data_IF_760314243559
#
_entry.id   IF_760314243559
#
_cell.length_a   1.000
_cell.length_b   1.000
_cell.length_c   1.000
_cell.angle_alpha   90.00
_cell.angle_beta   90.00
_cell.angle_gamma   90.00
#
_symmetry.space_group_name_H-M   'P 1'
#
loop_
_entity.id
_entity.type
_entity.pdbx_description
1 polymer ?
#
# COMPACT_ATOMS: atom_id res chain seq x y z
N UNK A 1 12.84 4.11 -9.78
CA UNK A 1 12.48 2.28 -10.36
C UNK A 1 11.53 1.73 -10.77
N UNK A 2 10.19 2.35 -9.73
CA UNK A 2 8.88 2.01 -9.77
C UNK A 2 7.93 2.63 -10.75
N UNK A 3 8.30 4.07 -11.06
CA UNK A 3 7.84 4.92 -12.10
C UNK A 3 7.85 4.14 -13.47
N UNK A 4 9.27 3.74 -13.66
CA UNK A 4 9.74 3.76 -15.11
C UNK A 4 8.83 2.67 -15.10
N UNK A 5 8.64 1.03 -14.72
CA UNK A 5 8.15 -0.39 -14.78
C UNK A 5 6.49 -0.04 -14.53
N UNK A 6 6.00 1.55 -14.38
CA UNK A 6 4.89 1.43 -14.37
C UNK A 6 4.25 2.45 -15.91
N UNK A 7 5.40 3.14 -16.72
CA UNK A 7 5.30 3.30 -17.95
C UNK A 7 6.21 2.50 -18.97
N UNK A 8 6.25 1.16 -18.59
CA UNK A 8 7.02 0.40 -19.71
C UNK A 8 5.36 -0.64 -19.56
N UNK A 9 4.68 -0.93 -18.37
CA UNK A 9 3.21 -1.61 -18.59
C UNK A 9 2.40 -0.52 -19.18
N UNK A 10 2.14 0.12 -19.55
CA UNK A 10 1.55 1.31 -20.75
C UNK A 10 1.86 0.70 -22.10
N UNK A 11 3.06 0.65 -22.04
CA UNK A 11 3.47 0.29 -23.56
C UNK A 11 3.31 -0.93 -23.68
N UNK A 12 3.59 -1.93 -22.66
CA UNK A 12 3.17 -3.41 -22.82
C UNK A 12 1.23 -3.80 -23.01
N UNK A 13 0.72 -2.49 -23.18
CA UNK A 13 -0.68 -2.82 -23.65
C UNK A 13 -1.64 -2.50 -22.25
N UNK A 14 -0.88 -2.43 -20.78
CA UNK A 14 -2.04 -1.58 -19.85
C UNK A 14 -2.55 -1.20 -20.30
N UNK A 15 -3.16 -0.82 -21.21
CA UNK A 15 -4.05 1.12 -21.08
C UNK A 15 -5.99 0.62 -21.69
N UNK A 16 -6.07 1.51 -21.85
CA UNK A 16 -7.67 1.13 -21.65
C UNK A 16 -8.24 0.46 -23.17
N UNK A 17 -7.67 1.04 -24.06
CA UNK A 17 -7.83 0.57 -25.48
C UNK A 17 -7.50 -0.89 -25.72
N UNK A 18 -6.88 -1.20 -25.00
CA UNK A 18 -6.53 -3.17 -24.88
C UNK A 18 -7.09 -3.97 -24.32
N UNK A 19 -7.58 -3.05 -23.20
CA UNK A 19 -8.61 -3.69 -22.14
C UNK A 19 -9.88 -3.90 -23.25
N UNK A 20 -10.89 -2.86 -23.60
CA UNK A 20 -11.59 -2.84 -24.67
C UNK A 20 -11.35 -3.65 -25.43
N UNK A 21 -10.39 -3.91 -26.25
CA UNK A 21 -10.07 -5.14 -27.91
C UNK A 21 -10.11 -5.88 -27.19
N UNK A 22 -9.54 -6.42 -25.99
CA UNK A 22 -9.36 -7.61 -25.58
C UNK A 22 -10.72 -8.10 -24.57
N UNK A 23 -11.56 -7.10 -24.34
CA UNK A 23 -12.85 -7.69 -23.78
C UNK A 23 -13.01 -7.88 -22.33
N UNK A 24 -12.20 -7.21 -21.90
CA UNK A 24 -12.15 -7.38 -20.24
C UNK A 24 -12.86 -6.22 -19.43
N UNK A 25 -13.31 -4.92 -20.17
CA UNK A 25 -14.12 -4.11 -19.60
C UNK A 25 -15.52 -4.39 -19.27
N UNK A 26 -15.64 -3.74 -18.11
CA UNK A 26 -16.84 -4.10 -17.95
C UNK A 26 -17.59 -2.48 -17.22
N UNK A 27 -18.84 -2.45 -17.24
CA UNK A 27 -19.47 -1.39 -16.22
C UNK A 27 -20.40 -1.60 -14.79
N UNK A 28 -20.51 -1.05 -13.94
CA UNK A 28 -20.94 -1.23 -12.93
C UNK A 28 -21.41 -0.28 -12.24
N UNK A 29 -23.16 -0.12 -12.36
CA UNK A 29 -23.95 0.85 -11.67
C UNK A 29 -24.38 0.42 -10.40
N UNK A 30 -24.43 1.30 -9.56
CA UNK A 30 -24.74 2.05 -7.83
C UNK A 30 -23.25 1.56 -7.03
N UNK A 31 -22.34 1.95 -8.40
CA UNK A 31 -21.40 1.17 -6.92
C UNK A 31 -20.76 2.38 -6.05
N UNK A 32 -20.90 2.25 -4.68
CA UNK A 32 -20.65 3.51 -4.09
C UNK A 32 -21.95 4.69 -4.31
N UNK A 33 -22.89 4.37 -5.03
CA UNK A 33 -23.66 5.83 -5.62
C UNK A 33 -23.37 6.37 -6.80
N UNK A 34 -22.15 5.62 -7.19
CA UNK A 34 -21.84 6.51 -8.70
C UNK A 34 -22.80 5.34 -9.66
N UNK A 35 -22.59 5.74 -10.88
CA UNK A 35 -23.41 5.19 -12.05
C UNK A 35 -22.02 5.18 -13.01
N UNK A 36 -22.42 3.57 -13.56
CA UNK A 36 -21.54 3.37 -15.30
C UNK A 36 -19.70 3.30 -14.82
N UNK A 37 -19.51 2.96 -13.72
CA UNK A 37 -18.28 2.59 -12.82
C UNK A 37 -17.44 1.77 -13.97
N UNK A 38 -16.24 2.38 -14.82
CA UNK A 38 -15.65 1.03 -15.41
C UNK A 38 -15.19 0.41 -14.27
N UNK A 39 -14.94 -1.04 -15.06
CA UNK A 39 -14.02 -2.27 -13.81
C UNK A 39 -13.67 -3.02 -15.21
N UNK A 40 -12.38 -3.68 -14.19
CA UNK A 40 -12.15 -5.06 -15.45
C UNK A 40 -12.60 -5.95 -14.61
N UNK A 41 -13.52 -6.98 -15.50
CA UNK A 41 -14.12 -8.05 -15.49
C UNK A 41 -13.38 -9.56 -15.61
N UNK A 42 -12.12 -9.54 -15.70
CA UNK A 42 -11.66 -10.04 -16.15
C UNK A 42 -11.17 -12.22 -15.18
N UNK A 43 -10.62 -12.92 -15.94
CA UNK A 43 -10.92 -14.39 -14.89
C UNK A 43 -10.10 -14.38 -14.23
N UNK A 44 -8.70 -14.33 -14.52
CA UNK A 44 -7.64 -13.63 -13.72
C UNK A 44 -7.48 -12.46 -12.63
N UNK A 45 -8.20 -11.90 -12.90
CA UNK A 45 -7.99 -10.85 -12.57
C UNK A 45 -9.20 -10.80 -11.45
N UNK A 46 -10.31 -11.20 -11.21
CA UNK A 46 -11.40 -11.36 -10.58
C UNK A 46 -11.14 -12.69 -9.37
N UNK A 47 -10.34 -13.12 -10.31
CA UNK A 47 -9.54 -14.80 -9.08
C UNK A 47 -8.15 -14.11 -8.05
N UNK A 48 -7.66 -12.84 -8.64
CA UNK A 48 -6.09 -12.19 -7.85
C UNK A 48 -7.02 -11.09 -6.59
N UNK A 49 -8.26 -10.33 -7.43
CA UNK A 49 -9.22 -9.72 -6.53
C UNK A 49 -9.60 -10.78 -5.36
N UNK A 50 -10.39 -11.52 -5.45
CA UNK A 50 -10.92 -12.19 -4.53
C UNK A 50 -9.76 -12.38 -3.44
N UNK A 51 -8.83 -13.40 -3.89
CA UNK A 51 -7.80 -13.90 -2.86
C UNK A 51 -6.98 -12.49 -2.04
N UNK A 52 -6.58 -11.54 -3.00
CA UNK A 52 -6.42 -10.02 -1.97
C UNK A 52 -7.17 -9.76 -0.96
N UNK A 53 -8.40 -9.57 -1.34
CA UNK A 53 -9.46 -8.82 -0.86
C UNK A 53 -10.06 -9.64 0.25
N UNK A 54 -9.94 -10.77 0.27
CA UNK A 54 -10.55 -12.32 0.95
C UNK A 54 -12.40 -12.09 0.97
N UNK A 55 -12.68 -11.48 -0.77
CA UNK A 55 -14.02 -11.47 -0.84
C UNK A 55 -14.12 -12.34 -1.74
N UNK A 56 -14.90 -13.30 -2.18
CA UNK A 56 -15.31 -14.81 -3.06
C UNK A 56 -16.21 -13.80 -3.79
N UNK A 57 -16.89 -13.20 -3.72
CA UNK A 57 -17.99 -12.25 -4.74
C UNK A 57 -17.71 -11.48 -5.00
N UNK A 58 -16.55 -10.74 -5.42
CA UNK A 58 -15.87 -9.88 -5.87
C UNK A 58 -15.81 -10.07 -7.31
N UNK A 59 -16.15 -10.18 -8.22
CA UNK A 59 -16.26 -10.29 -9.70
C UNK A 59 -15.00 -9.94 -10.31
N UNK A 60 -15.13 -8.54 -9.79
CA UNK A 60 -14.39 -7.30 -11.19
C UNK A 60 -13.62 -6.67 -9.90
N UNK A 61 -12.70 -5.08 -10.50
CA UNK A 61 -11.63 -4.69 -9.89
C UNK A 61 -12.03 -3.15 -11.02
N UNK A 62 -12.37 -2.15 -10.13
CA UNK A 62 -12.34 -1.10 -10.62
C UNK A 62 -10.91 -0.36 -11.11
N UNK A 63 -11.14 0.79 -12.51
CA UNK A 63 -10.83 1.42 -13.48
C UNK A 63 -10.45 2.87 -12.68
N UNK A 64 -9.21 3.79 -12.66
CA UNK A 64 -9.66 4.82 -12.23
C UNK A 64 -10.46 6.04 -12.84
N UNK A 65 -11.62 6.57 -12.51
CA UNK A 65 -12.70 7.27 -13.20
C UNK A 65 -12.66 8.69 -13.03
N UNK A 66 -12.12 9.41 -11.51
CA UNK A 66 -11.07 11.08 -11.49
C UNK A 66 -9.98 10.81 -11.75
N UNK A 67 -9.13 12.01 -11.73
CA UNK A 67 -8.06 12.21 -12.58
C UNK A 67 -8.18 13.26 -14.03
N UNK A 68 -7.78 13.28 -15.11
CA UNK A 68 -7.29 13.46 -16.17
C UNK A 68 -7.48 12.47 -17.33
N UNK A 69 -7.38 12.82 -18.17
CA UNK A 69 -7.68 11.77 -19.54
C UNK A 69 -6.03 10.51 -19.12
N UNK A 70 -4.95 11.18 -19.10
CA UNK A 70 -4.04 10.72 -18.51
C UNK A 70 -3.81 9.68 -17.48
N UNK A 71 -5.25 9.73 -16.91
CA UNK A 71 -5.11 9.29 -15.30
C UNK A 71 -6.33 7.78 -15.49
N UNK A 72 -7.39 8.59 -15.90
CA UNK A 72 -8.44 7.65 -15.80
C UNK A 72 -8.28 6.15 -17.04
N UNK A 73 -9.05 5.36 -16.48
CA UNK A 73 -9.50 4.15 -17.42
C UNK A 73 -8.11 3.16 -17.80
N UNK A 74 -6.98 3.77 -17.44
CA UNK A 74 -5.43 3.31 -17.90
C UNK A 74 -4.58 3.12 -16.31
N UNK A 75 -5.65 2.65 -15.36
CA UNK A 75 -5.21 2.62 -14.15
C UNK A 75 -6.18 1.94 -12.92
N UNK A 76 -5.73 1.09 -12.03
CA UNK A 76 -6.40 0.87 -11.04
C UNK A 76 -6.90 1.99 -10.14
N UNK A 77 -8.16 1.65 -9.95
CA UNK A 77 -8.88 2.75 -8.39
C UNK A 77 -7.62 3.21 -7.48
N UNK A 78 -7.41 4.14 -7.53
CA UNK A 78 -6.08 4.15 -6.22
C UNK A 78 -7.06 3.96 -4.54
N UNK A 79 -8.69 4.29 -4.75
CA UNK A 79 -9.35 4.05 -3.40
C UNK A 79 -8.91 2.40 -3.06
N UNK A 80 -9.20 1.80 -3.67
CA UNK A 80 -8.74 0.31 -3.48
C UNK A 80 -7.57 -0.15 -3.62
N UNK A 81 -6.33 0.62 -4.85
CA UNK A 81 -5.26 0.03 -5.09
C UNK A 81 -4.35 0.98 -4.71
N UNK A 82 -4.19 1.34 -3.73
CA UNK A 82 -3.59 3.13 -3.74
C UNK A 82 -1.55 2.69 -3.99
N UNK A 83 -1.19 1.29 -3.28
CA UNK A 83 0.08 0.91 -3.32
C UNK A 83 0.22 0.05 -4.39
N UNK A 84 -0.90 -0.11 -5.03
CA UNK A 84 -0.09 -1.10 -6.19
C UNK A 84 1.09 0.10 -7.36
N UNK A 85 1.02 -0.97 -8.19
CA UNK A 85 2.30 -0.16 -9.49
C UNK A 85 1.44 0.51 -10.68
N UNK A 86 -0.21 0.21 -10.54
CA UNK A 86 -0.66 0.71 -11.50
C UNK A 86 -1.86 1.63 -11.39
N UNK A 87 -1.54 1.88 -9.95
CA UNK A 87 -2.54 3.42 -9.50
C UNK A 87 -2.76 4.32 -10.36
N UNK A 88 -3.55 5.20 -10.03
CA UNK A 88 -4.13 6.54 -10.90
C UNK A 88 -2.59 7.61 -10.18
N UNK A 89 -2.12 7.41 -9.13
CA UNK A 89 -0.83 7.89 -8.78
C UNK A 89 -0.02 6.88 -7.92
N UNK A 90 0.90 6.48 -8.41
CA UNK A 90 1.76 5.64 -7.71
C UNK A 90 2.34 6.20 -6.38
N UNK A 91 2.04 5.36 -4.79
CA UNK A 91 2.99 5.69 -3.71
C UNK A 91 4.32 4.75 -3.83
N UNK A 92 3.94 3.52 -3.54
CA UNK A 92 4.87 2.48 -2.95
C UNK A 92 5.24 1.73 -3.90
N UNK A 93 4.29 1.62 -5.17
CA UNK A 93 4.75 1.14 -6.79
C UNK A 93 4.62 -0.87 -6.47
N UNK A 94 3.79 -1.31 -5.73
CA UNK A 94 4.00 -2.53 -5.81
C UNK A 94 3.37 -2.98 -6.41
N UNK A 95 4.76 -4.37 -7.36
CA UNK A 95 4.11 -5.41 -8.46
C UNK A 95 2.97 -5.73 -8.44
N UNK A 96 1.90 -5.95 -8.08
CA UNK A 96 1.00 -7.13 -7.46
C UNK A 96 0.61 -8.19 -8.49
N UNK A 97 -0.19 -9.04 -7.78
CA UNK A 97 -0.70 -10.10 -8.19
C UNK A 97 -1.39 -9.70 -9.22
N UNK A 98 -2.45 -8.81 -8.94
CA UNK A 98 -3.61 -8.25 -9.80
C UNK A 98 -3.12 -7.88 -11.02
N UNK A 99 -2.18 -7.04 -11.21
CA UNK A 99 -1.45 -6.03 -12.04
C UNK A 99 -0.92 -7.09 -12.97
N UNK A 100 -0.26 -8.57 -12.76
CA UNK A 100 0.13 -9.09 -13.30
C UNK A 100 -1.37 -10.40 -14.11
N UNK A 101 -2.20 -10.60 -13.29
CA UNK A 101 -2.92 -10.85 -13.68
C UNK A 101 -4.16 -10.45 -14.95
N UNK A 102 -3.52 -8.90 -14.76
CA UNK A 102 -4.45 -7.58 -15.91
C UNK A 102 -3.85 -8.26 -17.60
N UNK A 103 -2.51 -8.10 -17.18
CA UNK A 103 -1.38 -8.39 -18.18
C UNK A 103 -1.47 -9.67 -19.04
N UNK A 104 -1.94 -10.80 -17.81
CA UNK A 104 -2.24 -12.36 -18.28
C UNK A 104 -3.20 -12.55 -19.26
N UNK A 105 -4.55 -11.39 -19.03
CA UNK A 105 -5.98 -11.95 -19.26
C UNK A 105 -6.31 -11.17 -20.55
N UNK A 106 -4.99 -10.48 -20.99
CA UNK A 106 -4.95 -9.61 -22.44
C UNK A 106 -4.22 -10.70 -23.31
N UNK A 107 -3.96 -12.42 -22.74
CA UNK A 107 -3.32 -13.42 -24.20
C UNK A 107 -2.24 -13.11 -24.27
N UNK A 108 -1.58 -11.72 -24.50
CA UNK A 108 0.14 -11.73 -24.83
C UNK A 108 0.93 -12.06 -23.94
N UNK A 109 0.88 -12.50 -22.57
CA UNK A 109 1.47 -12.66 -21.37
C UNK A 109 0.92 -13.82 -20.39
N UNK A 110 2.48 -14.84 -20.08
CA UNK A 110 1.82 -15.39 -19.11
C UNK A 110 2.31 -15.08 -17.52
N UNK A 111 1.39 -14.97 -16.32
CA UNK A 111 1.81 -14.15 -15.02
C UNK A 111 2.49 -15.43 -14.39
N UNK A 112 3.51 -14.80 -14.32
CA UNK A 112 4.35 -15.23 -12.86
C UNK A 112 4.12 -15.21 -11.17
N UNK A 113 3.04 -15.31 -11.07
CA UNK A 113 2.55 -14.78 -9.44
C UNK A 113 3.52 -15.22 -8.65
N UNK A 114 4.64 -16.05 -8.66
CA UNK A 114 5.52 -16.32 -7.71
C UNK A 114 6.32 -15.47 -7.39
N UNK A 115 6.56 -14.37 -8.80
CA UNK A 115 7.28 -13.26 -7.96
C UNK A 115 6.43 -11.99 -7.98
N UNK A 116 5.28 -12.21 -7.81
CA UNK A 116 4.22 -10.81 -6.98
C UNK A 116 4.72 -10.82 -6.07
N UNK A 117 4.96 -9.21 -6.02
CA UNK A 117 5.46 -8.41 -4.36
C UNK A 117 3.61 -8.20 -3.77
N UNK A 118 4.03 -8.65 -2.54
CA UNK A 118 2.63 -8.55 -1.73
C UNK A 118 2.48 -7.15 -1.32
N UNK A 119 1.30 -6.80 -1.54
CA UNK A 119 0.47 -5.62 -1.38
C UNK A 119 -0.55 -6.35 0.33
N UNK A 120 -0.27 -5.20 0.74
CA UNK A 120 -1.06 -5.10 2.40
C UNK A 120 -2.20 -4.34 2.31
N UNK A 121 -2.13 -3.05 1.74
CA UNK A 121 -3.35 -2.23 1.32
C UNK A 121 -4.31 -2.80 0.70
N UNK A 122 -5.71 -3.04 1.11
CA UNK A 122 -6.81 -3.81 0.91
C UNK A 122 -6.73 -5.33 0.65
N UNK A 123 -5.33 -5.67 1.78
CA UNK A 123 -5.51 -7.50 2.04
C UNK A 123 -6.26 -7.30 3.05
N UNK A 124 -7.48 -8.52 2.38
CA UNK A 124 -8.53 -9.43 3.38
C UNK A 124 -9.21 -8.19 4.13
N UNK A 125 -9.64 -6.55 3.51
CA UNK A 125 -10.65 -5.97 3.50
C UNK A 125 -11.90 -6.21 3.50
N UNK A 126 -12.51 -7.45 2.95
CA UNK A 126 -13.61 -8.05 2.71
C UNK A 126 -14.25 -7.10 1.33
N UNK A 127 -15.56 -7.45 0.99
CA UNK A 127 -16.31 -6.99 -0.17
C UNK A 127 -16.60 -5.79 0.21
N UNK A 128 -16.84 -5.51 1.66
CA UNK A 128 -17.07 -3.94 1.40
C UNK A 128 -16.31 -2.67 1.00
N UNK A 129 -14.94 -3.32 1.15
CA UNK A 129 -13.84 -2.13 0.46
C UNK A 129 -14.17 -1.57 -1.15
N UNK A 130 -14.90 -2.54 -1.65
CA UNK A 130 -15.87 -2.11 -2.97
C UNK A 130 -17.47 -1.85 -3.15
N UNK A 131 -17.92 -1.89 -2.19
CA UNK A 131 -19.18 -1.55 -2.22
C UNK A 131 -19.34 -0.82 -0.90
N UNK A 132 -19.00 -0.53 0.00
CA UNK A 132 -18.98 0.41 0.89
C UNK A 132 -18.33 1.74 0.83
N UNK A 133 -19.17 2.77 1.70
CA UNK A 133 -18.18 4.03 1.39
C UNK A 133 -17.26 3.94 3.22
N UNK A 134 -15.81 4.58 2.44
CA UNK A 134 -14.56 4.30 3.46
C UNK A 134 -14.85 4.31 4.70
N UNK A 135 -15.63 5.67 4.90
CA UNK A 135 -16.12 6.32 6.56
C UNK A 135 -17.67 6.61 6.41
N UNK A 136 -17.89 6.16 7.53
CA UNK A 136 -19.44 6.60 7.52
C UNK A 136 -19.45 7.36 9.11
N UNK A 137 -20.35 8.63 8.95
CA UNK A 137 -20.23 9.26 10.11
C UNK A 137 -19.06 9.97 11.06
N UNK A 138 -17.75 10.20 10.20
CA UNK A 138 -16.78 9.91 10.86
C UNK A 138 -16.13 9.04 11.65
N UNK A 139 -16.66 7.66 10.96
CA UNK A 139 -15.84 6.09 11.51
C UNK A 139 -15.69 5.52 10.35
N UNK A 140 -14.09 5.27 9.77
CA UNK A 140 -13.38 4.31 9.16
C UNK A 140 -14.18 3.41 9.00
N UNK A 141 -14.53 2.38 8.09
CA UNK A 141 -15.18 1.01 7.73
C UNK A 141 -13.73 0.00 7.62
N UNK A 142 -12.67 0.91 7.18
CA UNK A 142 -11.19 0.29 7.15
C UNK A 142 -10.22 1.10 7.78
N UNK A 143 -10.05 0.38 9.39
CA UNK A 143 -9.14 1.75 9.87
C UNK A 143 -7.50 1.86 9.34
N UNK A 144 -7.27 0.84 8.81
CA UNK A 144 -5.85 0.50 8.65
C UNK A 144 -5.46 0.80 6.72
N UNK A 145 -6.40 1.33 6.10
CA UNK A 145 -6.53 2.42 4.79
C UNK A 145 -6.78 3.83 5.47
N UNK A 146 -8.06 4.16 5.84
CA UNK A 146 -8.77 5.44 5.66
C UNK A 146 -8.80 5.58 7.01
N UNK A 147 -9.16 6.77 7.39
CA UNK A 147 -8.98 7.94 8.63
C UNK A 147 -10.62 8.22 8.84
N UNK A 148 -10.38 7.86 10.16
CA UNK A 148 -12.16 7.87 10.67
C UNK A 148 -12.23 9.87 11.13
N UNK A 149 -11.40 10.06 11.44
CA UNK A 149 -11.35 11.16 12.38
C UNK A 149 -11.59 12.37 11.23
N UNK A 150 -12.35 13.65 11.31
CA UNK A 150 -12.48 14.90 10.64
C UNK A 150 -11.50 15.90 11.45
N UNK A 151 -10.01 15.63 12.39
CA UNK A 151 -9.20 16.41 13.09
C UNK A 151 -8.23 15.57 13.01
N UNK A 152 -7.81 14.37 12.47
CA UNK A 152 -5.95 13.75 13.41
C UNK A 152 -5.31 14.42 13.12
N UNK A 153 -4.46 14.78 14.12
CA UNK A 153 -3.70 15.60 14.37
C UNK A 153 -2.31 15.04 14.94
N UNK A 154 -2.29 13.80 14.51
CA UNK A 154 -1.17 12.70 14.95
C UNK A 154 -0.46 12.35 13.56
N UNK A 155 0.87 12.76 13.76
CA UNK A 155 2.02 11.93 12.93
C UNK A 155 1.94 10.58 12.82
N UNK A 156 1.49 9.70 12.05
CA UNK A 156 0.91 8.33 12.06
C UNK A 156 1.87 7.77 11.22
N UNK A 157 1.92 6.33 10.97
CA UNK A 157 2.55 5.94 9.24
C UNK A 157 1.75 5.61 8.65
N UNK A 158 2.46 5.93 6.93
CA UNK A 158 1.72 5.33 6.01
C UNK A 158 1.05 4.31 6.03
N UNK A 159 -0.19 3.73 5.10
CA UNK A 159 0.16 2.29 4.97
C UNK A 159 1.07 1.52 4.85
N UNK A 160 1.61 2.20 3.36
CA UNK A 160 2.76 1.35 3.14
C UNK A 160 4.00 1.35 3.95
N UNK A 161 4.12 1.59 4.89
CA UNK A 161 5.22 1.96 6.34
C UNK A 161 6.37 2.74 5.78
N UNK A 162 6.32 3.48 4.26
CA UNK A 162 7.76 4.07 4.01
C UNK A 162 8.06 5.45 4.31
N UNK A 163 7.24 6.08 5.51
CA UNK A 163 7.22 7.02 6.33
C UNK A 163 6.20 7.70 7.09
N UNK A 164 6.22 8.61 7.40
CA UNK A 164 5.25 9.36 8.85
C UNK A 164 4.41 10.55 7.97
N UNK A 165 3.23 10.09 8.10
CA UNK A 165 2.56 11.55 7.57
C UNK A 165 1.60 11.61 8.18
N UNK A 166 -0.17 13.03 7.99
CA UNK A 166 -0.74 12.98 8.69
C UNK A 166 -2.21 12.64 7.87
N UNK A 167 -3.42 12.42 8.40
CA UNK A 167 -4.06 12.13 7.73
C UNK A 167 -4.79 13.43 6.67
N UNK A 168 -4.95 13.17 5.08
CA UNK A 168 -5.18 13.88 4.23
C UNK A 168 -7.05 14.28 4.14
N UNK A 169 -7.37 15.40 5.00
CA UNK A 169 -8.72 15.94 5.14
C UNK A 169 -8.52 17.27 5.58
N UNK A 170 -9.57 18.09 5.22
CA UNK A 170 -9.85 19.31 5.07
C UNK A 170 -11.45 19.58 4.89
N UNK A 171 -11.91 20.91 4.82
CA UNK A 171 -12.90 21.61 4.61
C UNK A 171 -12.53 21.66 3.27
N UNK A 172 -13.67 21.52 2.40
CA UNK A 172 -13.87 22.03 1.19
C UNK A 172 -14.59 23.33 1.01
N UNK A 173 -14.76 24.25 0.19
CA UNK A 173 -15.35 25.10 -0.54
C UNK A 173 -16.61 25.30 -0.21
N UNK A 174 -17.09 24.11 -1.01
CA UNK A 174 -18.70 23.87 -0.95
C UNK A 174 -19.02 22.16 -0.72
N UNK A 175 -20.01 21.57 -0.37
CA UNK A 175 -20.49 20.91 0.35
C UNK A 175 -20.24 19.38 -0.88
N UNK A 176 -19.26 18.59 -0.75
CA UNK A 176 -18.93 17.76 -1.53
C UNK A 176 -19.93 16.62 -2.20
N UNK A 177 -20.03 16.58 -3.50
CA UNK A 177 -21.03 15.24 -3.57
C UNK A 177 -21.86 14.54 -2.46
N UNK A 178 -23.01 13.99 -2.43
CA UNK A 178 -23.62 13.44 -1.44
C UNK A 178 -22.91 11.66 -1.49
N UNK A 179 -22.42 11.02 -2.51
CA UNK A 179 -21.61 10.07 -2.79
C UNK A 179 -20.41 10.28 -2.07
N UNK A 180 -19.91 11.44 -1.72
CA UNK A 180 -18.34 11.44 -1.46
C UNK A 180 -18.22 12.23 0.47
N UNK A 181 -19.81 12.42 0.86
CA UNK A 181 -19.85 12.61 2.39
C UNK A 181 -20.12 11.68 2.73
N UNK A 182 -18.48 11.66 3.87
CA UNK A 182 -18.54 10.60 4.74
C UNK A 182 -18.22 11.22 6.21
N UNK A 183 -18.52 12.73 6.53
CA UNK A 183 -18.66 12.77 7.80
C UNK A 183 -20.22 13.82 7.77
N UNK A 184 -20.46 14.24 8.93
CA UNK A 184 -21.70 14.81 9.40
C UNK A 184 -22.05 16.16 8.75
N UNK A 185 -20.47 17.07 8.75
CA UNK A 185 -20.36 18.02 7.86
C UNK A 185 -19.89 18.03 6.02
N UNK A 186 -20.73 17.90 5.45
CA UNK A 186 -20.86 18.00 3.84
C UNK A 186 -20.10 18.06 3.22
N UNK A 187 -18.69 19.37 3.46
CA UNK A 187 -17.78 20.45 3.56
C UNK A 187 -16.24 19.25 4.05
N UNK A 188 -16.77 18.32 4.70
CA UNK A 188 -15.45 17.76 5.50
C UNK A 188 -15.31 16.76 4.33
N UNK A 189 -14.26 15.94 4.23
CA UNK A 189 -13.49 15.00 3.50
C UNK A 189 -12.08 14.97 3.08
N UNK A 190 -11.56 13.97 2.47
CA UNK A 190 -9.97 14.23 2.03
C UNK A 190 -10.44 14.87 0.38
N UNK A 191 -8.66 15.11 0.01
CA UNK A 191 -8.21 16.04 -0.80
C UNK A 191 -7.86 15.63 -2.03
N UNK A 192 -7.94 14.21 -1.93
CA UNK A 192 -7.47 13.63 -3.09
C UNK A 192 -9.17 12.48 -3.88
N UNK A 193 -9.05 13.07 -5.09
CA UNK A 193 -10.13 12.74 -6.16
C UNK A 193 -10.54 11.29 -6.15
N UNK A 194 -8.82 10.54 -6.67
CA UNK A 194 -8.87 9.61 -7.08
C UNK A 194 -9.12 8.25 -5.90
N UNK A 195 -8.95 8.84 -4.71
CA UNK A 195 -9.19 8.15 -3.52
C UNK A 195 -11.15 8.16 -3.33
N UNK A 196 -11.20 8.98 -3.94
CA UNK A 196 -12.97 9.03 -4.07
C UNK A 196 -13.17 9.85 -2.64
N UNK A 197 -12.21 11.02 -2.58
CA UNK A 197 -12.16 11.89 -1.44
C UNK A 197 -12.01 11.21 -0.01
N UNK A 198 -11.86 9.93 0.09
CA UNK A 198 -11.35 8.96 1.59
C UNK A 198 -10.21 9.62 2.12
N UNK A 199 -10.53 9.95 3.29
CA UNK A 199 -9.11 10.66 3.51
C UNK A 199 -8.33 9.53 4.20
N UNK A 200 -7.19 9.88 3.59
CA UNK A 200 -6.09 8.66 4.19
C UNK A 200 -4.72 9.19 4.63
N UNK A 201 -3.71 8.34 5.08
CA UNK A 201 -2.57 9.17 5.41
C UNK A 201 -1.76 9.28 4.94
N UNK A 202 -1.11 10.25 4.27
CA UNK A 202 -0.21 10.60 3.48
C UNK A 202 1.07 10.89 3.78
N UNK A 203 1.91 10.20 3.83
CA UNK A 203 3.40 10.64 4.41
C UNK A 203 3.83 11.93 3.67
N UNK A 204 4.85 12.40 4.34
CA UNK A 204 5.58 13.73 4.04
C UNK A 204 6.76 13.30 3.25
N UNK A 205 6.85 13.86 2.44
CA UNK A 205 8.40 13.82 1.36
C UNK A 205 9.60 14.14 2.03
N UNK A 206 9.62 14.28 3.25
CA UNK A 206 11.27 14.25 3.97
C UNK A 206 10.86 13.26 5.06
N UNK A 207 9.89 12.38 5.14
CA UNK A 207 9.74 11.60 6.29
C UNK A 207 10.01 10.16 5.84
N UNK A 208 10.44 9.80 4.93
CA UNK A 208 10.86 8.41 4.49
C UNK A 208 12.11 7.92 4.77
N UNK A 209 11.28 6.49 5.32
CA UNK A 209 12.15 5.51 6.55
C UNK A 209 13.21 5.07 5.38
N UNK A 210 12.95 4.68 4.00
CA UNK A 210 13.99 4.33 3.32
C UNK A 210 15.20 5.23 2.44
N UNK A 211 15.70 6.67 2.84
CA UNK A 211 16.25 7.32 2.31
C UNK A 211 16.61 8.12 2.91
N UNK A 212 17.31 9.56 2.92
CA UNK A 212 18.10 10.02 4.42
C UNK A 212 16.80 11.17 4.82
N UNK A 213 15.98 10.89 5.19
CA UNK A 213 14.85 11.52 5.69
C UNK A 213 15.58 11.63 7.11
N UNK A 214 15.68 12.87 7.69
CA UNK A 214 16.44 13.30 9.02
C UNK A 214 15.62 13.97 9.47
N UNK A 215 14.63 14.33 9.55
CA UNK A 215 13.77 15.21 10.88
C UNK A 215 12.68 14.31 11.56
N UNK A 216 12.70 13.00 11.43
CA UNK A 216 11.47 12.26 12.33
C UNK A 216 12.52 12.12 13.76
N UNK A 217 12.09 12.30 14.87
CA UNK A 217 12.70 11.89 16.42
C UNK A 217 12.53 10.06 16.56
N UNK A 218 13.60 9.93 17.13
CA UNK A 218 13.52 8.36 17.56
C UNK A 218 13.97 7.67 16.37
N UNK A 219 14.07 8.14 14.84
CA UNK A 219 14.18 7.40 13.71
C UNK A 219 15.44 6.79 13.38
N UNK A 220 16.22 5.53 12.61
CA UNK A 220 16.68 5.27 11.90
C UNK A 220 16.27 5.06 10.20
N UNK A 221 17.31 5.22 9.29
CA UNK A 221 16.81 5.81 8.31
C UNK A 221 18.25 4.69 7.45
N UNK A 222 17.23 4.06 6.52
CA UNK A 222 18.54 3.09 5.37
C UNK A 222 17.44 2.29 4.40
N UNK A 223 17.54 1.48 3.29
CA UNK A 223 17.13 0.98 2.52
C UNK A 223 15.90 -0.27 2.94
N UNK A 224 16.28 -0.49 4.14
CA UNK A 224 15.36 -1.67 4.92
C UNK A 224 14.52 -1.29 6.01
N UNK A 225 14.81 0.23 6.13
CA UNK A 225 14.19 0.82 7.44
C UNK A 225 12.64 1.12 7.22
N UNK A 226 11.96 1.08 7.71
CA UNK A 226 10.17 1.00 7.60
C UNK A 226 9.36 1.82 8.99
N UNK A 227 8.32 2.16 8.59
CA UNK A 227 7.77 3.41 9.90
C UNK A 227 6.80 2.04 10.76
N UNK A 228 7.25 2.09 11.93
CA UNK A 228 6.77 1.07 12.91
C UNK A 228 5.60 2.33 13.68
N UNK A 229 4.57 1.80 14.04
CA UNK A 229 3.51 2.69 15.02
C UNK A 229 3.62 2.50 16.52
N UNK A 230 3.66 3.90 16.77
CA UNK A 230 3.65 3.75 18.12
C UNK A 230 2.68 4.59 18.88
N UNK A 231 1.69 3.87 18.93
CA UNK A 231 0.06 4.62 19.49
C UNK A 231 -0.05 5.20 20.86
N UNK A 232 0.78 5.10 21.79
CA UNK A 232 1.30 5.37 23.25
C UNK A 232 2.03 6.96 22.98
N UNK A 233 2.95 7.38 21.26
CA UNK A 233 3.93 8.11 21.80
C UNK A 233 5.11 7.74 22.29
N UNK A 234 6.07 8.52 21.79
CA UNK A 234 7.48 8.24 22.51
C UNK A 234 7.70 9.12 22.95
N UNK A 235 8.79 9.57 23.79
CA UNK A 235 10.13 9.97 24.23
C UNK A 235 11.79 10.00 24.37
N UNK A 236 11.95 10.75 23.31
CA UNK A 236 13.65 10.97 23.09
C UNK A 236 14.36 11.79 24.13
N UNK A 237 15.21 11.26 24.89
CA UNK A 237 16.30 11.88 25.72
C UNK A 237 15.44 13.13 26.75
N UNK A 238 14.44 12.56 27.61
CA UNK A 238 13.63 13.26 28.04
C UNK A 238 12.60 13.84 27.49
N UNK A 239 12.47 13.85 26.47
CA UNK A 239 11.61 14.92 25.14
C UNK A 239 10.34 14.25 24.64
N UNK A 240 9.01 14.57 25.08
CA UNK A 240 8.06 14.06 24.16
C UNK A 240 8.17 14.04 22.74
N UNK A 241 7.86 13.09 21.75
CA UNK A 241 8.21 13.59 20.63
C UNK A 241 6.28 14.04 20.31
N UNK A 242 6.41 14.62 19.21
CA UNK A 242 4.86 14.90 18.41
C UNK A 242 4.30 13.70 17.44
N UNK A 243 5.64 12.63 17.28
CA UNK A 243 4.88 11.82 16.16
C UNK A 243 4.73 10.39 16.76
N UNK A 244 3.65 9.61 15.88
CA UNK A 244 3.14 8.53 16.66
C UNK A 244 3.52 7.39 15.65
N UNK A 245 4.54 7.56 14.94
CA UNK A 245 5.68 6.38 14.29
C UNK A 245 6.97 6.73 14.11
N UNK A 246 7.66 5.82 14.19
CA UNK A 246 9.04 6.29 13.98
C UNK A 246 9.92 5.21 12.62
N UNK A 247 11.11 5.68 12.05
CA UNK A 247 11.84 4.69 11.50
C UNK A 247 12.29 3.47 12.30
N UNK A 248 12.74 2.27 11.59
CA UNK A 248 13.43 1.93 12.27
C UNK A 248 14.01 0.61 11.40
N UNK A 249 15.32 0.29 11.55
CA UNK A 249 16.03 -0.94 10.43
C UNK A 249 15.30 -2.10 10.89
N UNK A 250 14.90 -2.79 9.50
CA UNK A 250 14.13 -3.98 9.25
C UNK A 250 15.38 -5.45 8.64
N UNK A 251 15.38 -5.71 9.71
CA UNK A 251 16.41 -7.31 9.12
C UNK A 251 15.24 -8.91 8.66
N UNK A 252 15.49 -9.25 8.19
CA UNK A 252 13.90 -10.22 7.26
C UNK A 252 14.80 -11.50 7.06
N UNK A 253 14.23 -12.69 7.91
CA UNK A 253 14.83 -13.89 7.77
C UNK A 253 14.00 -15.03 6.62
N UNK A 254 14.33 -15.95 7.09
CA UNK A 254 13.93 -17.03 5.99
C UNK A 254 12.04 -17.75 5.62
N UNK A 255 11.59 -17.28 6.89
CA UNK A 255 10.55 -17.94 7.04
C UNK A 255 9.21 -17.55 7.57
N UNK A 256 8.98 -15.95 7.20
CA UNK A 256 8.44 -15.20 7.97
C UNK A 256 8.47 -14.31 9.44
N UNK A 257 9.69 -14.52 9.56
CA UNK A 257 10.05 -13.82 11.14
C UNK A 257 11.28 -12.52 10.49
N UNK A 258 11.07 -11.34 11.43
CA UNK A 258 11.98 -10.15 11.05
C UNK A 258 12.26 -9.88 12.73
N UNK A 259 13.69 -9.31 12.24
CA UNK A 259 14.03 -8.32 13.51
C UNK A 259 14.63 -6.87 13.36
N UNK A 260 13.84 -6.02 14.54
CA UNK A 260 14.02 -4.51 14.19
C UNK A 260 15.03 -3.88 14.66
N UNK A 261 15.60 -2.40 14.45
CA UNK A 261 16.95 -2.00 15.28
C UNK A 261 16.56 -0.92 15.38
N UNK A 262 16.10 -0.09 16.55
CA UNK A 262 16.07 1.61 16.76
C UNK A 262 17.10 2.21 16.96
N UNK A 263 16.83 3.77 16.88
CA UNK A 263 17.73 4.49 17.13
C UNK A 263 18.57 4.15 18.84
N UNK A 264 20.04 4.48 18.58
CA UNK A 264 20.68 3.65 19.73
C UNK A 264 21.20 2.15 20.01
N UNK A 265 20.08 1.54 19.67
CA UNK A 265 20.24 0.43 19.84
C UNK A 265 21.28 -0.27 19.38
N UNK A 266 22.05 -1.80 19.91
CA UNK A 266 23.35 -1.90 19.19
C UNK A 266 23.16 -3.23 18.71
N UNK A 267 21.99 -3.88 18.86
CA UNK A 267 21.71 -5.20 18.51
C UNK A 267 19.89 -5.15 17.68
N UNK A 268 19.96 -5.83 16.86
CA UNK A 268 18.40 -6.03 16.25
C UNK A 268 17.76 -7.17 17.35
N UNK A 269 16.66 -6.60 17.59
CA UNK A 269 15.64 -7.33 18.33
C UNK A 269 14.46 -8.19 17.97
N UNK A 270 14.54 -9.44 17.87
CA UNK A 270 12.96 -10.22 17.21
C UNK A 270 11.99 -9.17 17.28
N UNK A 271 11.18 -9.38 16.18
CA UNK A 271 9.59 -8.35 16.26
C UNK A 271 8.82 -9.29 16.10
N UNK A 272 7.86 -10.18 16.50
CA UNK A 272 6.90 -10.97 16.47
C UNK A 272 5.74 -10.32 16.04
N UNK A 273 4.94 -10.34 15.16
CA UNK A 273 3.40 -9.65 14.34
C UNK A 273 2.52 -9.68 15.69
N UNK A 274 1.89 -8.83 16.09
CA UNK A 274 1.18 -8.26 17.30
C UNK A 274 2.01 -7.87 18.18
N UNK A 275 3.24 -7.50 18.68
CA UNK A 275 3.75 -7.82 19.72
C UNK A 275 4.03 -6.53 19.55
N UNK A 276 3.98 -5.69 21.20
CA UNK A 276 4.69 -4.65 21.82
C UNK A 276 6.18 -4.64 22.11
N UNK A 277 6.67 -3.66 21.47
CA UNK A 277 8.28 -3.49 22.21
C UNK A 277 8.94 -2.26 22.73
N UNK A 278 8.61 -2.28 24.24
CA UNK A 278 8.98 -1.09 24.73
C UNK A 278 10.62 -0.39 24.10
N UNK A 279 10.72 0.75 24.31
CA UNK A 279 11.41 1.27 23.23
C UNK A 279 12.86 1.45 24.55
N UNK A 280 12.10 2.31 25.68
CA UNK A 280 13.32 2.14 26.61
C UNK A 280 14.10 0.84 26.97
N UNK A 281 13.52 -0.61 26.94
CA UNK A 281 14.32 -1.81 26.96
C UNK A 281 15.01 -1.93 25.56
N UNK A 282 14.78 -1.15 24.61
CA UNK A 282 15.47 -1.59 23.39
C UNK A 282 16.82 -0.90 23.06
N UNK A 283 16.54 0.55 23.68
CA UNK A 283 17.75 1.94 23.40
C UNK A 283 17.63 2.66 24.89
N UNK A 284 18.54 3.07 25.03
CA UNK A 284 18.55 4.19 26.19
C UNK A 284 18.36 5.56 25.90
N UNK A 285 18.13 5.33 24.31
CA UNK A 285 18.03 7.30 23.52
C UNK A 285 16.53 7.36 24.08
N UNK A 286 15.63 6.00 24.25
CA UNK A 286 13.96 6.75 24.63
C UNK A 286 13.80 6.44 26.10
N UNK A 287 13.27 7.07 26.28
CA UNK A 287 12.73 7.34 27.94
C UNK A 287 11.57 6.57 28.13
N UNK A 288 10.86 6.62 26.88
CA UNK A 288 9.17 6.04 27.39
C UNK A 288 8.91 5.85 25.71
N UNK A 289 7.79 4.70 25.67
CA UNK A 289 7.04 4.52 24.64
C UNK A 289 7.25 3.46 23.88
N UNK A 290 6.38 2.56 22.84
CA UNK A 290 6.52 1.44 22.84
C UNK A 290 6.37 1.19 21.33
N UNK A 291 6.90 0.29 20.38
CA UNK A 291 6.04 -0.01 19.04
C UNK A 291 5.56 -0.94 18.91
N UNK A 292 4.64 -1.08 17.82
CA UNK A 292 4.13 -2.41 17.38
C UNK A 292 4.68 -3.05 16.13
N UNK A 293 4.53 -4.46 16.44
CA UNK A 293 5.34 -5.26 15.35
C UNK A 293 4.36 -5.69 14.48
N UNK A 294 4.40 -5.02 13.29
CA UNK A 294 3.35 -5.12 12.15
C UNK A 294 3.31 -6.79 11.32
N UNK A 295 2.55 -6.65 10.79
CA UNK A 295 2.82 -8.30 9.90
C UNK A 295 4.03 -8.54 8.74
N UNK A 296 4.87 -9.37 8.77
CA UNK A 296 5.89 -9.51 7.99
C UNK A 296 5.89 -8.85 6.43
N UNK A 297 4.72 -9.09 5.83
CA UNK A 297 4.78 -8.92 4.88
C UNK A 297 4.93 -7.22 4.36
N UNK A 298 4.10 -6.47 5.83
CA UNK A 298 4.17 -5.18 5.32
C UNK A 298 5.86 -4.28 5.66
N UNK A 299 6.55 -5.07 6.15
CA UNK A 299 7.84 -4.38 6.35
C UNK A 299 8.99 -5.01 5.77
N UNK A 300 8.70 -6.79 5.04
CA UNK A 300 9.63 -6.95 4.34
C UNK A 300 9.56 -7.75 2.79
N UNK A 301 7.96 -7.30 2.28
CA UNK A 301 7.38 -8.06 1.40
C UNK A 301 8.26 -7.54 0.10
N UNK A 302 8.50 -6.62 0.09
CA UNK A 302 9.64 -6.15 -1.07
C UNK A 302 10.93 -6.86 -1.19
N UNK A 303 11.53 -7.13 0.09
CA UNK A 303 13.14 -7.44 -0.20
C UNK A 303 12.60 -9.09 -0.28
N UNK A 304 11.95 -9.82 -0.10
CA UNK A 304 11.17 -11.33 -0.09
C UNK A 304 11.46 -11.70 -1.87
N UNK A 305 10.95 -10.75 -2.32
CA UNK A 305 10.74 -10.78 -4.06
C UNK A 305 11.77 -10.75 -4.81
N UNK A 306 12.90 -9.73 -4.25
CA UNK A 306 14.23 -9.21 -4.96
C UNK A 306 15.09 -10.65 -4.26
N UNK A 307 14.97 -11.04 -3.37
CA UNK A 307 15.76 -12.34 -2.99
C UNK A 307 15.81 -13.51 -3.74
N UNK A 308 14.37 -13.95 -4.13
CA UNK A 308 13.87 -14.35 -4.80
C UNK A 308 13.89 -14.64 -6.14
N UNK A 309 13.50 -13.42 -6.47
CA UNK A 309 14.59 -13.13 -7.69
C UNK A 309 16.00 -13.50 -8.41
N UNK A 310 16.71 -12.95 -7.25
CA UNK A 310 18.01 -13.37 -7.61
C UNK A 310 18.40 -14.44 -6.94
N UNK A 311 18.02 -15.53 -6.65
CA UNK A 311 18.23 -16.80 -6.11
C UNK A 311 17.88 -17.85 -7.24
N UNK A 312 16.39 -17.31 -7.84
CA UNK A 312 15.82 -18.12 -9.53
C UNK A 312 16.89 -17.47 -10.34
N UNK A 313 17.24 -16.33 -10.77
CA UNK A 313 18.26 -15.82 -11.84
C UNK A 313 19.48 -16.49 -11.48
N UNK A 314 20.20 -16.49 -10.60
CA UNK A 314 21.12 -17.98 -10.32
C UNK A 314 21.59 -19.25 -10.82
N UNK A 315 19.56 -19.29 -9.97
CA UNK A 315 19.64 -21.17 -10.99
C UNK A 315 19.74 -21.40 -12.05
N UNK A 316 18.51 -20.52 -12.80
CA UNK A 316 18.57 -20.46 -14.25
C UNK A 316 20.14 -20.59 -14.73
N UNK A 317 20.72 -19.78 -14.70
CA UNK A 317 22.23 -19.80 -15.00
C UNK A 317 22.89 -20.83 -15.03
N UNK A 318 22.82 -22.03 -14.09
CA UNK A 318 23.25 -23.25 -14.23
C UNK A 318 22.79 -24.38 -14.79
N UNK A 319 22.06 -24.14 -15.71
CA UNK A 319 21.04 -25.09 -16.48
C UNK A 319 21.56 -25.05 -18.03
N UNK A 320 21.93 -23.96 -18.21
CA UNK A 320 22.36 -24.17 -20.13
C UNK A 320 23.76 -24.55 -20.10
N UNK A 321 24.79 -25.38 -19.79
CA UNK A 321 25.85 -25.69 -19.74
C UNK A 321 25.84 -27.54 -19.56
N UNK A 322 25.28 -28.08 -20.20
CA UNK A 322 25.57 -29.60 -20.36
C UNK A 322 24.73 -30.25 -21.47
N UNK A 323 25.39 -30.46 -22.44
CA UNK A 323 24.36 -30.73 -23.46
C UNK A 323 25.27 -30.39 -25.02
N UNK A 324 26.36 -31.07 -25.06
CA UNK A 324 26.63 -31.34 -26.96
C UNK A 324 28.38 -32.21 -26.51
N UNK A 325 28.41 -33.68 -26.44
CA UNK A 325 29.31 -34.48 -26.29
C UNK A 325 28.93 -35.74 -27.07
N UNK A 326 28.48 -35.84 -29.09
CA UNK A 326 28.98 -37.00 -29.82
C UNK A 326 28.98 -36.26 -31.01
#
# INVERSE_FOLDING_TARGET
MRVIAHEILHALGFIFHVFEEQDMVASVDMLRGKSDVPVIASPMVAAQVRAHFGCEDQAFLELEDMGGEGTKLSHWKRRSMKDDLMAGTTVAGIYSAITIAAMEDMDFYKGNYSMAEPMMYGRNAGCGLVTDKCVVDGVSQFPEMFCGSAKPKKLVCASDRLGVGNCRIGNHDSPLPPRFQYFSDATVGGDDEEMDYCPYVEPFSNTNCSSNGRILNGSVYGAMSRCFDAPAGFAEGGWSSAQYGLCAKVHCGSTTTYSVKVKGATMFTRCKPGATLPLSLLSPTFSSGHITCPPYDSVCGMHASTTQALRRGAAGKGEARSGQSS
#
